data_IF_766871149553
#
_entry.id   IF_766871149553
#
_cell.length_a   1.000
_cell.length_b   1.000
_cell.length_c   1.000
_cell.angle_alpha   90.00
_cell.angle_beta   90.00
_cell.angle_gamma   90.00
#
_symmetry.space_group_name_H-M   'P 1'
#
loop_
_entity.id
_entity.type
_entity.pdbx_description
1 polymer ?
#
# COMPACT_ATOMS: atom_id res chain seq x y z
N UNK A 1 18.13 -20.97 45.45
CA UNK A 1 16.69 -21.20 45.47
C UNK A 1 16.32 -19.96 44.74
N UNK A 2 15.23 -19.45 43.31
CA UNK A 2 15.26 -19.36 41.70
C UNK A 2 14.74 -17.94 41.71
N UNK A 3 15.03 -17.37 42.91
CA UNK A 3 13.89 -16.00 42.76
C UNK A 3 14.73 -15.20 41.69
N UNK A 4 15.74 -14.94 41.37
CA UNK A 4 16.72 -13.91 40.26
C UNK A 4 16.21 -13.98 38.88
N UNK A 5 16.38 -15.47 38.50
CA UNK A 5 16.21 -15.89 37.58
C UNK A 5 14.61 -15.81 36.86
N UNK A 6 13.49 -15.54 38.08
CA UNK A 6 12.46 -15.46 37.25
C UNK A 6 11.94 -13.79 37.22
N UNK A 7 13.02 -13.26 37.88
CA UNK A 7 12.34 -11.53 37.39
C UNK A 7 12.87 -11.07 36.54
N UNK A 8 14.35 -11.98 36.21
CA UNK A 8 14.89 -11.97 34.95
C UNK A 8 13.91 -12.04 33.99
N UNK A 9 13.34 -13.21 33.89
CA UNK A 9 12.35 -14.21 32.81
C UNK A 9 11.46 -13.18 32.92
N UNK A 10 10.85 -12.67 33.73
CA UNK A 10 9.16 -11.94 33.67
C UNK A 10 9.45 -10.44 33.07
N UNK A 11 10.86 -9.88 33.26
CA UNK A 11 11.71 -8.75 32.51
C UNK A 11 11.25 -8.29 31.27
N UNK A 12 12.10 -9.76 31.20
CA UNK A 12 12.24 -9.83 29.47
C UNK A 12 11.06 -10.32 28.71
N UNK A 13 9.78 -10.92 29.09
CA UNK A 13 8.29 -11.08 28.48
C UNK A 13 7.73 -9.84 28.83
N UNK A 14 7.89 -9.04 29.84
CA UNK A 14 7.26 -7.68 29.54
C UNK A 14 8.04 -7.08 28.21
N UNK A 15 9.15 -7.07 28.08
CA UNK A 15 9.98 -6.02 27.32
C UNK A 15 9.22 -6.53 25.36
N UNK A 16 8.93 -7.69 25.71
CA UNK A 16 8.21 -8.64 24.30
C UNK A 16 7.13 -8.22 24.29
N UNK A 17 6.24 -7.93 25.29
CA UNK A 17 4.85 -7.62 24.99
C UNK A 17 4.85 -6.12 25.06
N UNK A 18 5.59 -5.56 25.40
CA UNK A 18 5.69 -3.56 24.68
C UNK A 18 6.16 -3.52 24.27
N UNK A 19 7.25 -4.61 22.94
CA UNK A 19 7.71 -4.06 22.06
C UNK A 19 6.40 -4.33 21.06
N UNK A 20 5.57 -5.78 20.95
CA UNK A 20 4.65 -6.14 20.53
C UNK A 20 3.38 -5.07 20.38
N UNK A 21 3.44 -4.70 21.67
CA UNK A 21 2.23 -2.83 21.30
C UNK A 21 2.92 -2.43 20.74
N UNK A 22 4.00 -1.93 20.71
CA UNK A 22 4.60 -0.56 20.16
C UNK A 22 4.51 -0.43 18.68
N UNK A 23 5.11 -2.08 18.18
CA UNK A 23 4.70 -2.21 16.71
C UNK A 23 3.11 -1.96 16.33
N UNK A 24 2.41 -2.11 16.78
CA UNK A 24 1.12 -2.54 16.63
C UNK A 24 0.25 -0.93 16.68
N UNK A 25 0.48 -0.26 17.79
CA UNK A 25 0.83 0.79 18.11
C UNK A 25 0.39 2.02 17.09
N UNK A 26 1.81 2.13 16.10
CA UNK A 26 2.16 2.37 14.89
C UNK A 26 1.13 1.89 13.56
N UNK A 27 0.70 0.82 13.61
CA UNK A 27 -0.09 0.13 12.51
C UNK A 27 -1.58 0.55 12.61
N UNK A 28 -1.70 0.98 14.07
CA UNK A 28 -3.45 1.71 14.58
C UNK A 28 -3.46 3.12 14.59
N UNK A 29 -2.44 3.63 14.68
CA UNK A 29 -2.53 5.08 14.74
C UNK A 29 -3.52 5.66 14.02
N UNK A 30 -3.54 5.73 12.57
CA UNK A 30 -4.24 6.19 11.90
C UNK A 30 -5.94 5.62 12.13
N UNK A 31 -5.92 4.36 12.45
CA UNK A 31 -7.50 3.88 12.68
C UNK A 31 -8.25 5.20 14.24
N UNK A 32 -7.49 5.32 14.71
CA UNK A 32 -7.79 6.71 15.76
C UNK A 32 -7.99 7.67 14.99
N UNK A 33 -6.77 8.20 14.55
CA UNK A 33 -6.43 9.46 13.89
C UNK A 33 -6.39 9.86 12.37
N UNK A 34 -7.22 9.69 11.47
CA UNK A 34 -7.22 9.95 10.43
C UNK A 34 -6.21 10.54 9.28
N UNK A 35 -5.93 12.21 10.10
CA UNK A 35 -4.91 13.21 10.16
C UNK A 35 -3.63 12.87 9.77
N UNK A 36 -3.14 11.27 10.92
CA UNK A 36 -1.88 11.00 10.78
C UNK A 36 -1.29 10.53 9.30
N UNK A 37 -2.13 10.37 8.68
CA UNK A 37 -1.13 9.50 7.07
C UNK A 37 -0.99 10.87 6.47
N UNK A 38 -1.60 12.02 6.62
CA UNK A 38 -1.19 13.28 5.91
C UNK A 38 -0.54 13.96 6.26
N UNK A 39 0.21 13.58 7.60
CA UNK A 39 1.38 14.47 8.17
C UNK A 39 2.96 13.60 7.57
N UNK A 40 2.95 12.57 7.41
CA UNK A 40 4.03 11.35 6.94
C UNK A 40 4.38 12.41 5.39
N UNK A 41 4.43 13.10 5.08
CA UNK A 41 5.00 13.62 3.89
C UNK A 41 4.21 13.30 2.34
N UNK A 42 3.19 12.51 2.53
CA UNK A 42 2.16 11.63 1.40
C UNK A 42 0.58 12.44 1.36
N UNK A 43 0.40 13.67 0.91
CA UNK A 43 -1.11 14.05 1.16
C UNK A 43 -2.49 13.40 0.22
N UNK A 44 -1.54 11.98 -0.33
CA UNK A 44 -2.50 11.55 -1.36
C UNK A 44 -2.60 10.19 0.05
N UNK A 45 -2.16 9.97 0.84
CA UNK A 45 -2.25 8.67 1.63
C UNK A 45 -3.63 8.77 2.71
N UNK A 46 -4.11 7.69 2.73
CA UNK A 46 -5.85 7.40 2.85
C UNK A 46 -5.02 5.92 4.22
N UNK A 47 -6.40 6.12 5.27
CA UNK A 47 -6.30 5.17 5.98
C UNK A 47 -7.10 3.61 5.71
N UNK A 48 -6.50 2.69 5.17
CA UNK A 48 -7.05 1.69 5.24
C UNK A 48 -6.84 0.38 6.62
N UNK A 49 -7.90 -0.19 7.13
CA UNK A 49 -7.27 -0.68 8.24
C UNK A 49 -6.19 -0.62 9.12
N UNK A 50 -6.75 0.74 9.70
CA UNK A 50 -5.46 1.45 10.77
C UNK A 50 -3.97 1.38 9.90
N UNK A 51 -3.43 1.06 8.49
CA UNK A 51 -2.92 1.66 7.65
C UNK A 51 -2.61 2.48 6.91
N UNK A 52 -1.49 3.81 7.06
CA UNK A 52 -1.53 4.59 5.53
C UNK A 52 -1.36 3.95 4.64
N UNK A 53 -1.77 3.75 3.35
CA UNK A 53 -1.98 3.18 2.48
C UNK A 53 -2.14 4.68 1.15
N UNK A 54 -1.10 4.21 -0.03
CA UNK A 54 -2.23 5.36 -1.00
C UNK A 54 -2.69 4.86 -1.81
N UNK A 55 -3.50 5.05 -2.08
CA UNK A 55 -4.61 4.80 -2.76
C UNK A 55 -4.35 4.91 -4.89
N UNK A 56 -3.73 5.81 -4.82
CA UNK A 56 -3.46 6.08 -6.22
C UNK A 56 -2.25 4.76 -6.94
N UNK A 57 -1.70 4.44 -6.23
CA UNK A 57 -0.24 3.55 -6.40
C UNK A 57 -0.88 1.98 -6.09
N UNK A 58 -1.59 1.81 -4.99
CA UNK A 58 -1.37 0.34 -4.38
C UNK A 58 -3.33 -0.31 -5.42
N UNK A 59 -2.67 -1.45 -5.49
CA UNK A 59 -3.15 -2.15 -6.23
C UNK A 59 -4.15 -2.98 -5.21
N UNK A 60 -4.53 -2.94 -4.40
CA UNK A 60 -4.71 -3.97 -3.58
C UNK A 60 -6.10 -2.70 -2.84
N UNK A 61 -5.86 -1.34 -2.66
CA UNK A 61 -6.60 -0.28 -1.94
C UNK A 61 -6.77 0.55 -3.41
N UNK A 62 -6.83 0.45 -5.10
CA UNK A 62 -6.83 0.70 -5.93
C UNK A 62 -8.16 2.49 -5.70
N UNK A 63 -7.71 3.26 -5.72
CA UNK A 63 -8.94 4.75 -5.54
C UNK A 63 -9.84 4.36 -4.33
N UNK A 64 -10.00 3.39 -3.79
CA UNK A 64 -10.39 3.12 -2.35
C UNK A 64 -9.82 1.82 -1.83
N UNK A 65 -10.07 1.52 -0.35
CA UNK A 65 -9.75 0.79 0.51
C UNK A 65 -10.41 -0.33 -0.07
N UNK A 66 -10.07 -1.33 0.05
CA UNK A 66 -9.84 -2.50 -0.24
C UNK A 66 -10.60 -2.70 -1.77
N UNK A 67 -10.17 -1.96 -2.49
CA UNK A 67 -10.75 -1.94 -3.90
C UNK A 67 -9.93 -2.65 -4.77
N UNK A 68 -9.33 -3.91 -4.49
CA UNK A 68 -8.78 -4.81 -5.41
C UNK A 68 -8.96 -4.75 -7.13
N UNK A 69 -7.38 -4.43 -7.91
CA UNK A 69 -7.59 -4.43 -8.87
C UNK A 69 -7.62 -5.88 -9.54
N UNK A 70 -8.06 -6.50 -10.89
CA UNK A 70 -8.56 -7.57 -11.12
C UNK A 70 -7.19 -8.07 -11.85
N UNK A 71 -7.07 -9.06 -11.85
CA UNK A 71 -5.93 -9.99 -12.46
C UNK A 71 -4.35 -8.54 -12.00
N UNK A 72 -3.43 -9.00 -12.75
CA UNK A 72 -2.17 -7.97 -13.24
C UNK A 72 -2.25 -6.65 -13.55
N UNK A 73 -3.80 -6.28 -13.23
CA UNK A 73 -4.01 -4.60 -13.82
C UNK A 73 -3.19 -3.84 -12.38
N UNK A 74 -2.63 -3.01 -13.14
CA UNK A 74 -1.72 -1.87 -12.18
C UNK A 74 -2.93 -0.64 -11.47
N UNK A 75 -2.64 0.14 -10.58
CA UNK A 75 -3.12 0.89 -9.75
C UNK A 75 -2.73 2.43 -10.37
N UNK A 76 -3.23 2.45 -11.55
CA UNK A 76 -2.83 3.88 -12.27
C UNK A 76 -3.67 5.21 -11.33
N UNK A 77 -2.91 6.37 -11.30
CA UNK A 77 -4.42 7.51 -10.64
C UNK A 77 -5.20 6.89 -10.28
N UNK A 78 -5.97 6.18 -9.25
CA UNK A 78 -6.64 5.15 -8.38
C UNK A 78 -7.21 4.72 -9.25
N UNK A 79 -7.05 4.07 -10.50
CA UNK A 79 -7.60 3.44 -11.88
C UNK A 79 -6.99 2.09 -11.51
N UNK A 80 -7.98 0.70 -11.54
CA UNK A 80 -7.37 -0.20 -11.98
C UNK A 80 -7.59 -0.23 -13.58
N UNK A 81 -6.41 -0.20 -14.52
CA UNK A 81 -5.74 -0.04 -15.76
C UNK A 81 -5.29 -1.70 -16.07
N UNK A 82 -5.33 -2.00 -17.73
CA UNK A 82 -4.19 -2.79 -17.76
C UNK A 82 -3.27 -2.52 -18.77
N UNK A 83 -2.27 -2.22 -18.52
CA UNK A 83 -1.03 -2.04 -18.98
C UNK A 83 -0.92 -2.74 -20.21
N UNK A 84 -0.87 -4.18 -20.46
CA UNK A 84 -0.86 -4.74 -21.92
C UNK A 84 -1.68 -4.15 -22.96
N UNK A 85 -2.37 -3.67 -22.37
CA UNK A 85 -4.11 -3.17 -24.13
C UNK A 85 -4.35 -1.87 -23.80
N UNK A 86 -4.15 -1.12 -22.40
CA UNK A 86 -4.32 0.00 -22.11
C UNK A 86 -3.80 1.28 -23.21
N UNK A 87 -4.12 1.87 -24.04
CA UNK A 87 -2.93 2.47 -24.84
C UNK A 87 -2.58 3.65 -24.45
N UNK A 88 -3.15 4.61 -23.46
CA UNK A 88 -3.00 5.62 -22.34
C UNK A 88 -1.92 4.75 -21.60
N UNK A 89 -1.90 3.81 -21.10
CA UNK A 89 -1.11 3.30 -20.33
C UNK A 89 -0.18 2.44 -20.32
N UNK A 90 0.21 2.60 -21.46
CA UNK A 90 0.78 1.08 -22.35
C UNK A 90 2.37 0.61 -21.37
N UNK A 91 2.59 -0.64 -20.96
CA UNK A 91 3.71 -1.25 -20.45
C UNK A 91 3.80 0.10 -19.32
N UNK A 92 3.46 1.09 -18.86
CA UNK A 92 3.38 1.34 -17.32
C UNK A 92 2.27 2.97 -17.63
N UNK A 93 1.89 3.07 -16.12
CA UNK A 93 0.79 4.39 -15.81
C UNK A 93 1.22 5.88 -16.59
N UNK A 94 0.31 6.36 -17.28
CA UNK A 94 0.41 7.41 -18.57
C UNK A 94 1.41 7.00 -19.62
N UNK A 95 1.56 6.00 -19.84
CA UNK A 95 2.53 5.85 -21.00
C UNK A 95 1.56 6.01 -22.08
N UNK A 96 1.67 7.00 -23.25
CA UNK A 96 0.68 6.91 -24.03
C UNK A 96 1.22 6.45 -25.42
N UNK A 97 0.56 5.92 -25.94
CA UNK A 97 1.05 5.78 -27.38
C UNK A 97 0.80 6.83 -28.16
N UNK A 98 1.69 6.99 -29.33
CA UNK A 98 1.41 8.04 -30.42
C UNK A 98 -0.01 7.53 -31.37
N UNK A 99 -0.22 8.27 -31.89
CA UNK A 99 -2.18 8.30 -32.71
C UNK A 99 -2.06 6.94 -33.53
N UNK A 100 -1.42 6.49 -34.34
CA UNK A 100 -0.87 5.38 -35.66
C UNK A 100 -0.50 4.23 -34.58
N UNK A 101 -0.34 3.96 -33.34
CA UNK A 101 0.32 3.03 -32.55
C UNK A 101 -0.94 2.48 -31.47
N UNK A 102 -0.54 1.22 -31.53
CA UNK A 102 -1.84 0.55 -30.57
C UNK A 102 -1.21 -0.19 -29.23
N UNK A 103 -1.36 -0.29 -28.44
CA UNK A 103 -0.87 -1.03 -27.24
C UNK A 103 -1.03 -2.60 -27.27
N UNK A 104 0.07 -3.47 -27.69
CA UNK A 104 -0.44 -5.13 -27.56
C UNK A 104 1.05 -5.59 -26.56
N UNK A 105 0.55 -6.26 -26.00
CA UNK A 105 1.71 -6.86 -24.39
C UNK A 105 2.42 -5.75 -23.96
N UNK A 106 1.86 -4.76 -23.99
CA UNK A 106 2.72 -3.75 -22.65
C UNK A 106 3.19 -2.73 -23.68
N UNK A 107 3.40 -2.85 -24.97
CA UNK A 107 4.27 -2.38 -26.23
C UNK A 107 3.48 -1.52 -27.39
N UNK A 108 3.95 -0.13 -27.24
CA UNK A 108 3.27 0.99 -28.26
C UNK A 108 3.98 -0.20 -29.75
N UNK A 109 2.84 -0.48 -30.82
CA UNK A 109 3.22 -1.39 -31.95
C UNK A 109 2.41 -0.58 -33.29
N UNK A 110 2.32 -0.79 -34.11
CA UNK A 110 2.08 -0.59 -35.29
C UNK A 110 1.00 -2.12 -35.42
N UNK A 111 -0.16 -2.04 -35.09
CA UNK A 111 -1.37 -3.33 -35.01
C UNK A 111 -1.51 -3.90 -36.47
#
# INVERSE_FOLDING_TARGET
MPKTQAKTLLAFLALLLTISSISAQRLLLCGRYPGFCYANGSPDSNCCAGLCVVLHLDPLNCGRCGHRCLWEQACCRGRCVDLLTTRNDCGACGNKCSRELTCNYGMCNYA
#
